data_IF_764788303320
#
_entry.id   IF_764788303320
#
_cell.length_a   1.000
_cell.length_b   1.000
_cell.length_c   1.000
_cell.angle_alpha   90.00
_cell.angle_beta   90.00
_cell.angle_gamma   90.00
#
_symmetry.space_group_name_H-M   'P 1'
#
loop_
_entity.id
_entity.type
_entity.pdbx_description
1 polymer ?
#
# COMPACT_ATOMS: atom_id res chain seq x y z
N UNK A 1 20.99 -15.38 14.73
CA UNK A 1 20.46 -16.26 13.51
C UNK A 1 20.27 -14.75 12.68
N UNK A 2 20.40 -14.06 11.69
CA UNK A 2 19.88 -13.37 10.78
C UNK A 2 18.73 -14.22 10.13
N UNK A 3 17.65 -13.34 10.26
CA UNK A 3 16.61 -14.16 9.39
C UNK A 3 16.74 -13.64 8.11
N UNK A 4 16.97 -14.38 7.33
CA UNK A 4 17.31 -13.93 5.86
C UNK A 4 15.49 -13.64 5.38
N UNK A 5 15.43 -12.73 5.28
CA UNK A 5 14.18 -11.79 4.42
C UNK A 5 13.86 -12.94 3.68
N UNK A 6 12.49 -13.56 3.58
CA UNK A 6 11.58 -14.58 2.62
C UNK A 6 11.89 -14.09 1.21
N UNK A 7 12.31 -14.73 0.34
CA UNK A 7 12.19 -14.78 -0.91
C UNK A 7 11.55 -15.57 -2.14
N UNK A 8 10.77 -15.80 -2.86
CA UNK A 8 9.89 -16.71 -3.53
C UNK A 8 11.06 -16.91 -5.09
N UNK A 9 10.11 -17.73 -5.66
CA UNK A 9 10.58 -18.47 -7.02
C UNK A 9 11.44 -17.24 -7.77
N UNK A 10 10.25 -16.19 -7.86
CA UNK A 10 10.89 -14.58 -8.97
C UNK A 10 11.97 -13.72 -8.29
N UNK A 11 12.04 -14.37 -7.20
CA UNK A 11 13.41 -13.20 -6.60
C UNK A 11 13.06 -12.13 -5.66
N UNK A 12 11.46 -12.26 -5.74
CA UNK A 12 10.74 -11.58 -4.95
C UNK A 12 11.01 -11.54 -3.22
N UNK A 13 11.21 -10.21 -2.83
CA UNK A 13 11.15 -10.11 -1.09
C UNK A 13 9.66 -9.89 -0.82
N UNK A 14 9.52 -10.63 0.57
CA UNK A 14 8.05 -10.20 1.17
C UNK A 14 8.59 -8.32 1.96
N UNK A 15 7.78 -7.58 1.55
CA UNK A 15 8.02 -6.60 2.40
C UNK A 15 8.50 -6.75 4.05
N UNK A 16 9.16 -5.95 4.77
CA UNK A 16 9.44 -6.20 5.93
C UNK A 16 8.03 -6.01 6.84
N UNK A 17 8.06 -7.01 7.64
CA UNK A 17 6.66 -7.16 8.02
C UNK A 17 6.46 -5.80 9.49
N UNK A 18 6.51 -4.98 9.54
CA UNK A 18 6.03 -3.60 9.98
C UNK A 18 6.95 -3.75 11.18
N UNK A 19 8.67 -3.22 11.45
CA UNK A 19 9.65 -2.89 11.98
C UNK A 19 9.16 -2.01 12.93
N UNK A 20 9.26 -1.62 14.30
CA UNK A 20 8.73 -1.14 14.93
C UNK A 20 8.53 0.81 14.65
N UNK A 21 9.84 0.90 14.17
CA UNK A 21 10.67 2.39 13.78
C UNK A 21 9.68 2.56 12.02
N UNK A 22 8.91 1.92 11.36
CA UNK A 22 8.50 2.18 10.45
C UNK A 22 7.37 3.22 9.81
N UNK A 23 7.20 3.56 9.10
CA UNK A 23 6.06 4.67 9.17
C UNK A 23 4.97 4.03 8.49
N UNK A 24 4.86 2.41 8.21
CA UNK A 24 3.85 1.86 7.74
C UNK A 24 3.28 0.81 8.51
N UNK A 25 2.21 -0.05 8.81
CA UNK A 25 1.83 -1.30 9.22
C UNK A 25 1.19 -2.13 8.01
N UNK A 26 1.54 -3.39 8.17
CA UNK A 26 0.87 -4.93 7.20
C UNK A 26 -0.52 -4.68 7.82
N UNK A 27 -1.16 -4.97 6.66
CA UNK A 27 -2.42 -5.46 6.48
C UNK A 27 -2.71 -6.72 5.65
N UNK A 28 -3.99 -6.81 5.51
CA UNK A 28 -4.61 -8.14 4.46
C UNK A 28 -4.58 -9.60 4.46
N UNK A 29 -4.88 -9.82 3.27
CA UNK A 29 -5.31 -11.28 3.44
C UNK A 29 -4.24 -11.45 2.15
N UNK A 30 -3.79 -13.04 1.99
CA UNK A 30 -4.50 -14.04 3.55
C UNK A 30 -3.89 -13.54 4.82
N UNK A 31 -4.63 -14.15 5.78
CA UNK A 31 -4.65 -13.63 6.94
C UNK A 31 -3.20 -13.23 7.41
N UNK A 32 -3.16 -11.63 8.17
CA UNK A 32 -1.72 -11.06 9.17
C UNK A 32 -1.09 -10.22 7.48
N UNK A 33 -1.52 -10.26 6.25
CA UNK A 33 -0.87 -9.75 5.43
C UNK A 33 0.17 -10.82 4.92
N UNK A 34 -0.12 -11.76 4.27
CA UNK A 34 0.70 -12.84 3.83
C UNK A 34 1.20 -12.42 2.01
N UNK A 35 0.37 -11.61 1.48
CA UNK A 35 0.23 -11.45 0.66
C UNK A 35 1.07 -9.84 -0.01
N UNK A 36 2.10 -10.22 0.44
CA UNK A 36 3.51 -9.07 0.49
C UNK A 36 4.84 -9.51 -0.35
N UNK A 37 4.30 -10.09 -0.97
CA UNK A 37 5.81 -10.50 -1.84
C UNK A 37 5.91 -8.96 -3.22
N UNK A 38 6.72 -8.47 -3.09
CA UNK A 38 7.05 -7.23 -4.10
C UNK A 38 8.17 -6.93 -4.65
N UNK A 39 7.50 -6.74 -6.48
CA UNK A 39 8.65 -6.49 -7.22
C UNK A 39 9.80 -5.75 -6.59
N UNK A 40 10.74 -5.52 -7.26
CA UNK A 40 11.72 -4.78 -6.51
C UNK A 40 10.95 -3.25 -6.77
N UNK A 41 10.80 -2.90 -7.92
CA UNK A 41 10.03 -1.21 -8.32
C UNK A 41 9.34 -0.94 -7.21
N UNK A 42 8.34 -1.90 -6.60
CA UNK A 42 7.27 -1.64 -5.87
C UNK A 42 7.52 -1.77 -4.60
N UNK A 43 8.87 -2.65 -3.92
CA UNK A 43 9.56 -2.48 -2.79
C UNK A 43 10.30 -1.45 -2.58
N UNK A 44 10.62 -0.53 -3.57
CA UNK A 44 11.37 0.63 -3.37
C UNK A 44 11.01 2.06 -3.76
N UNK A 45 9.74 1.42 -4.01
CA UNK A 45 8.66 2.75 -3.89
C UNK A 45 7.61 2.60 -2.56
N UNK A 46 7.13 1.71 -1.94
CA UNK A 46 6.85 1.91 -0.64
C UNK A 46 7.73 2.07 0.62
N UNK A 47 9.35 1.57 0.33
CA UNK A 47 10.40 2.55 1.23
C UNK A 47 10.32 3.69 1.00
N UNK A 48 10.40 4.02 -0.22
CA UNK A 48 10.95 5.65 -0.38
C UNK A 48 9.60 6.32 -0.02
N UNK A 49 8.44 5.74 -0.29
CA UNK A 49 7.20 6.75 0.64
C UNK A 49 7.10 6.68 2.03
N UNK A 50 7.27 5.61 2.57
CA UNK A 50 7.77 5.48 4.04
C UNK A 50 8.77 6.27 4.35
N UNK A 51 9.47 6.62 3.93
CA UNK A 51 10.83 7.52 4.71
C UNK A 51 10.34 8.65 4.56
N UNK A 52 9.82 9.00 3.20
CA UNK A 52 9.29 10.65 2.70
C UNK A 52 7.89 10.81 4.14
N UNK A 53 6.89 9.82 4.20
CA UNK A 53 5.63 9.94 4.95
C UNK A 53 6.11 10.50 6.53
N UNK A 54 7.42 9.85 6.95
CA UNK A 54 7.67 9.83 8.50
C UNK A 54 8.04 10.84 8.98
N UNK A 55 8.63 11.91 7.90
CA UNK A 55 9.34 12.93 7.89
C UNK A 55 7.89 14.21 8.30
N UNK A 56 7.00 13.61 7.93
CA UNK A 56 6.00 14.89 7.91
C UNK A 56 4.38 14.74 8.84
N UNK A 57 4.60 12.91 8.97
CA UNK A 57 3.15 12.56 10.12
C UNK A 57 4.04 11.24 10.61
N UNK A 58 3.64 11.82 12.08
CA UNK A 58 3.92 10.37 12.77
C UNK A 58 3.09 9.41 12.68
N UNK A 59 1.25 9.69 12.43
CA UNK A 59 0.72 8.47 11.81
C UNK A 59 1.36 7.30 11.36
N UNK A 60 1.15 5.91 10.61
CA UNK A 60 1.36 5.04 9.70
C UNK A 60 0.55 4.54 9.01
N UNK A 61 0.95 4.68 7.79
CA UNK A 61 -0.02 3.85 6.90
C UNK A 61 -0.38 2.75 6.66
N UNK A 62 -1.23 2.12 6.40
CA UNK A 62 -1.77 0.71 6.03
C UNK A 62 -1.03 0.32 4.79
N UNK A 63 -0.22 -1.00 5.19
CA UNK A 63 0.46 -1.60 3.14
C UNK A 63 -0.97 -2.75 3.45
N UNK A 64 -1.76 -3.00 2.66
CA UNK A 64 -2.08 -4.27 1.74
C UNK A 64 -1.87 -5.15 1.08
N UNK A 65 -2.39 -5.62 0.33
CA UNK A 65 -2.36 -7.18 -0.47
C UNK A 65 -1.23 -6.33 -1.77
N UNK A 66 -0.01 -6.93 -2.03
CA UNK A 66 1.17 -7.14 -3.00
C UNK A 66 0.82 -8.07 -4.46
N UNK A 67 1.49 -9.21 -3.69
CA UNK A 67 1.00 -10.52 -4.41
C UNK A 67 1.60 -11.30 -3.11
N UNK A 68 1.02 -12.92 -3.23
CA UNK A 68 1.33 -14.06 -2.67
C UNK A 68 2.51 -14.44 -3.40
N UNK A 69 3.38 -15.25 -2.72
CA UNK A 69 4.55 -16.19 -3.06
C UNK A 69 4.56 -16.71 -4.74
N UNK A 70 5.01 -16.86 -5.57
CA UNK A 70 4.87 -17.09 -6.78
C UNK A 70 4.23 -16.29 -7.40
N UNK A 71 3.41 -15.58 -7.29
CA UNK A 71 2.31 -14.81 -8.17
C UNK A 71 0.94 -16.01 -8.24
N UNK A 72 0.36 -16.54 -7.02
CA UNK A 72 -0.75 -17.58 -7.19
C UNK A 72 -1.53 -16.59 -7.45
N UNK A 73 -2.93 -17.18 -7.63
CA UNK A 73 -3.96 -16.09 -7.97
C UNK A 73 -4.50 -16.37 -6.48
N UNK A 74 -5.46 -15.23 -6.11
CA UNK A 74 -5.46 -15.46 -4.58
C UNK A 74 -6.46 -14.40 -4.23
N UNK A 75 -7.61 -14.60 -4.11
CA UNK A 75 -9.18 -13.31 -3.75
C UNK A 75 -9.73 -12.44 -5.04
N UNK A 76 -8.50 -11.72 -5.24
CA UNK A 76 -8.60 -10.54 -6.23
C UNK A 76 -8.35 -11.12 -7.88
N UNK A 77 -8.61 -10.42 -9.05
CA UNK A 77 -8.47 -10.56 -10.56
C UNK A 77 -6.68 -10.22 -10.98
N UNK A 78 -6.22 -9.02 -9.65
CA UNK A 78 -5.04 -8.55 -10.14
C UNK A 78 -4.20 -9.02 -8.70
N UNK A 79 -3.03 -8.26 -8.40
CA UNK A 79 -1.74 -8.39 -7.60
C UNK A 79 -1.18 -10.51 -7.90
N UNK A 80 -0.99 -10.15 -8.90
CA UNK A 80 -0.18 -11.44 -9.07
C UNK A 80 1.84 -10.72 -9.69
N UNK A 81 1.79 -10.04 -9.99
CA UNK A 81 2.95 -9.14 -10.40
C UNK A 81 3.83 -8.66 -9.36
N UNK A 82 3.05 -8.46 -8.66
CA UNK A 82 3.88 -7.85 -7.38
C UNK A 82 4.48 -6.15 -7.98
N UNK A 83 3.32 -5.75 -8.81
CA UNK A 83 3.74 -4.61 -9.16
C UNK A 83 2.42 -3.43 -8.86
N UNK A 84 1.45 -3.98 -7.89
CA UNK A 84 0.02 -3.85 -7.69
C UNK A 84 0.36 -4.01 -5.95
N UNK A 85 -0.10 -2.67 -5.33
CA UNK A 85 -0.37 -2.66 -4.07
C UNK A 85 -1.89 -2.01 -3.46
N UNK A 86 -2.64 -2.17 -2.52
CA UNK A 86 -3.38 -1.79 -1.86
C UNK A 86 -3.18 -1.30 -0.71
N UNK A 87 -3.05 0.18 -0.06
CA UNK A 87 -3.24 1.21 0.61
C UNK A 87 -4.52 1.45 1.34
N UNK A 88 -4.61 1.39 2.47
CA UNK A 88 -5.52 1.79 3.60
C UNK A 88 -5.50 3.35 3.40
N UNK A 89 -6.62 3.94 3.26
CA UNK A 89 -6.82 5.80 3.21
C UNK A 89 -6.61 6.00 5.01
N UNK A 90 -6.38 7.42 5.21
CA UNK A 90 -5.27 7.68 6.38
C UNK A 90 -6.95 7.85 7.52
N UNK A 91 -6.75 7.52 8.39
CA UNK A 91 -7.61 7.90 9.78
C UNK A 91 -7.33 9.28 10.34
N UNK A 92 -7.93 9.91 10.73
CA UNK A 92 -7.82 11.24 11.66
C UNK A 92 -7.33 10.83 12.81
N UNK A 93 -7.76 9.70 13.03
CA UNK A 93 -7.25 9.16 14.85
C UNK A 93 -6.12 8.17 14.97
N UNK A 94 -5.05 7.92 13.82
CA UNK A 94 -4.01 7.09 13.66
C UNK A 94 -4.22 5.73 14.29
N UNK A 95 -5.57 5.35 14.31
CA UNK A 95 -5.44 3.93 14.47
C UNK A 95 -5.16 3.17 13.36
N UNK A 96 -5.02 1.65 13.78
CA UNK A 96 -4.72 1.15 12.52
C UNK A 96 -5.82 -0.33 12.11
N UNK A 97 -6.82 0.78 11.41
CA UNK A 97 -8.34 0.08 11.69
C UNK A 97 -9.16 0.21 10.40
N UNK A 98 -9.52 -0.45 9.84
CA UNK A 98 -10.42 -0.06 8.59
C UNK A 98 -11.13 1.80 8.15
N UNK A 99 -10.75 1.74 7.19
CA UNK A 99 -11.62 3.37 6.88
C UNK A 99 -12.31 3.24 5.48
N UNK A 100 -13.49 4.25 5.58
CA UNK A 100 -13.65 4.08 4.43
C UNK A 100 -14.18 5.83 3.86
N UNK A 101 -14.00 6.30 2.64
CA UNK A 101 -13.98 7.81 2.78
C UNK A 101 -15.02 8.49 2.63
N UNK A 102 -16.25 7.88 3.50
CA UNK A 102 -17.28 8.26 3.85
C UNK A 102 -17.69 8.28 5.20
N UNK A 103 -16.63 7.57 6.09
CA UNK A 103 -16.39 7.54 7.16
C UNK A 103 -16.00 9.22 8.00
N UNK A 104 -16.91 9.32 9.09
CA UNK A 104 -15.63 10.57 9.88
C UNK A 104 -14.66 10.56 10.22
N UNK A 105 -13.75 9.43 10.34
CA UNK A 105 -12.89 9.34 11.10
C UNK A 105 -11.41 9.30 9.93
N UNK A 106 -12.37 9.25 8.34
CA UNK A 106 -11.45 9.61 7.36
C UNK A 106 -10.67 10.80 7.26
N UNK A 107 -9.25 10.95 6.99
CA UNK A 107 -8.77 11.74 6.75
C UNK A 107 -8.70 12.17 5.19
N UNK A 108 -9.18 13.21 4.29
CA UNK A 108 -8.31 13.51 3.44
C UNK A 108 -7.07 13.85 3.07
N UNK A 109 -7.21 15.29 3.25
CA UNK A 109 -6.00 15.74 3.43
C UNK A 109 -4.44 14.82 3.40
N UNK A 110 -4.64 14.30 4.53
CA UNK A 110 -3.30 13.02 4.73
C UNK A 110 -3.59 12.16 3.89
N UNK A 111 -4.64 11.36 3.10
CA UNK A 111 -4.77 10.83 2.17
C UNK A 111 -4.51 10.94 0.60
N UNK A 112 -4.57 12.45 0.20
CA UNK A 112 -4.42 13.39 -0.64
C UNK A 112 -2.67 13.22 -0.82
N UNK A 113 -2.31 13.75 0.18
CA UNK A 113 -1.08 13.65 0.48
C UNK A 113 -0.07 12.46 0.59
N UNK A 114 -0.89 11.51 0.75
CA UNK A 114 -0.27 10.34 0.51
C UNK A 114 0.14 9.62 -0.35
N UNK A 115 -0.85 10.08 -1.34
CA UNK A 115 -1.40 9.56 -3.02
C UNK A 115 -0.48 10.55 -3.73
N UNK A 116 -0.41 11.78 -3.25
CA UNK A 116 0.53 12.71 -3.68
C UNK A 116 2.03 12.17 -4.00
N UNK A 117 2.50 11.51 -2.75
CA UNK A 117 4.13 10.92 -2.24
C UNK A 117 3.77 9.74 -3.31
N UNK A 118 3.38 9.17 -3.14
CA UNK A 118 3.21 8.04 -4.41
C UNK A 118 3.29 8.08 -5.94
N UNK A 119 2.70 9.41 -5.85
CA UNK A 119 3.22 9.84 -7.68
C UNK A 119 4.78 10.61 -7.80
N UNK A 120 4.68 11.46 -6.47
CA UNK A 120 6.57 11.84 -6.70
C UNK A 120 7.46 11.07 -6.68
N UNK A 121 7.64 9.87 -6.41
CA UNK A 121 8.92 9.13 -5.78
C UNK A 121 8.37 7.84 -6.61
N UNK A 122 7.40 7.31 -7.55
CA UNK A 122 7.45 6.35 -8.23
C UNK A 122 8.79 6.84 -9.88
N UNK A 123 9.11 5.96 -10.03
CA UNK A 123 10.15 5.56 -11.29
C UNK A 123 8.83 5.09 -12.08
N UNK A 124 8.43 5.56 -13.11
CA UNK A 124 7.52 5.69 -13.94
C UNK A 124 5.61 5.93 -13.55
N UNK A 125 5.00 5.53 -14.56
CA UNK A 125 3.59 6.37 -14.76
C UNK A 125 2.92 5.06 -13.51
N UNK A 126 2.02 5.78 -12.82
CA UNK A 126 1.29 5.19 -12.02
C UNK A 126 -0.35 5.11 -12.09
N UNK A 127 -1.01 4.23 -12.36
CA UNK A 127 -2.70 4.32 -11.74
C UNK A 127 -2.97 4.21 -10.35
N UNK A 128 -3.72 5.15 -9.94
CA UNK A 128 -4.20 4.85 -9.03
C UNK A 128 -6.20 4.70 -8.78
N UNK A 129 -6.40 3.76 -8.12
CA UNK A 129 -7.59 3.62 -8.33
C UNK A 129 -7.98 3.62 -6.65
N UNK A 130 -9.31 4.77 -6.45
CA UNK A 130 -9.96 4.91 -5.29
C UNK A 130 -10.83 6.01 -5.96
N UNK A 131 -12.08 5.67 -4.60
CA UNK A 131 -13.45 6.28 -4.94
C UNK A 131 -13.62 7.63 -4.53
N UNK A 132 -12.69 8.29 -3.67
CA UNK A 132 -12.85 9.58 -3.01
C UNK A 132 -12.68 10.55 -4.62
N UNK A 133 -13.83 11.05 -5.20
CA UNK A 133 -13.81 12.05 -6.05
C UNK A 133 -13.48 13.57 -5.81
N UNK A 134 -13.08 13.78 -4.71
CA UNK A 134 -12.32 14.68 -4.48
C UNK A 134 -10.57 15.61 -4.51
N UNK A 135 -9.99 14.14 -4.33
CA UNK A 135 -8.84 14.17 -4.62
C UNK A 135 -8.63 13.81 -6.13
N UNK A 136 -8.00 14.81 -6.94
CA UNK A 136 -7.46 14.53 -8.02
C UNK A 136 -6.90 13.90 -9.28
N UNK A 137 -6.10 12.75 -8.50
CA UNK A 137 -4.90 12.42 -8.90
C UNK A 137 -5.04 10.49 -8.72
N UNK A 138 -6.62 10.35 -8.54
CA UNK A 138 -7.33 9.20 -8.63
C UNK A 138 -8.35 9.00 -10.01
N UNK A 139 -8.49 7.48 -10.05
CA UNK A 139 -9.60 6.98 -11.19
C UNK A 139 -10.79 6.29 -9.99
N UNK A 140 -11.70 6.51 -10.03
CA UNK A 140 -12.81 5.54 -9.53
C UNK A 140 -12.80 4.15 -10.28
N UNK A 141 -12.86 3.10 -9.62
CA UNK A 141 -12.86 1.65 -9.62
C UNK A 141 -13.75 0.91 -8.52
N UNK A 142 -15.11 0.40 -8.69
CA UNK A 142 -16.34 -0.39 -8.16
C UNK A 142 -14.74 -1.04 -6.80
N UNK A 143 -15.65 -1.15 -5.85
CA UNK A 143 -14.89 -1.43 -4.67
C UNK A 143 -13.37 -0.75 -3.69
N UNK A 144 -12.91 0.28 -4.35
CA UNK A 144 -12.59 0.94 -3.71
C UNK A 144 -12.49 1.98 -3.04
N UNK A 145 -13.32 2.14 -1.89
CA UNK A 145 -14.25 3.07 -1.15
C UNK A 145 -13.06 3.16 0.29
N UNK A 146 -12.49 1.38 0.23
CA UNK A 146 -11.46 1.42 1.63
C UNK A 146 -10.17 1.15 1.64
N UNK A 147 -9.81 1.32 0.59
CA UNK A 147 -8.12 1.58 -0.33
C UNK A 147 -8.31 1.81 -1.23
N UNK A 148 -6.77 2.64 -1.67
CA UNK A 148 -6.47 2.94 -3.18
C UNK A 148 -5.39 2.00 -3.65
N UNK A 149 -5.45 1.66 -4.53
CA UNK A 149 -5.00 0.48 -5.32
C UNK A 149 -3.84 0.94 -6.33
N UNK A 150 -2.54 0.98 -6.27
CA UNK A 150 -1.85 1.96 -6.63
C UNK A 150 -0.89 0.49 -7.83
N UNK A 151 -0.51 0.77 -8.76
CA UNK A 151 -0.17 -0.30 -10.28
C UNK A 151 1.01 0.78 -10.85
N UNK A 152 1.78 0.35 -10.87
CA UNK A 152 2.46 0.37 -12.34
C UNK A 152 2.36 0.13 -13.61
N UNK A 153 2.17 1.11 -14.66
CA UNK A 153 1.83 0.92 -16.24
C UNK A 153 2.81 0.10 -16.59
#
# INVERSE_FOLDING_TARGET
MLEVQPKDARAYFILPQAPEEAGYYVYGTPGGGAAQFAHPRMMTLILAVEREWATIDDRKFGVGNISIANGVKFDHASHLKGLEVDIRPMRKDGHHAPVTYHDDAYDLDATETLINIFHAYACGKLKIFFNDSRISAVSPLRKHDNHFHVQFG
#
